data_IF_611204943988
#
_entry.id   IF_611204943988
#
_cell.length_a   1.000
_cell.length_b   1.000
_cell.length_c   1.000
_cell.angle_alpha   90.00
_cell.angle_beta   90.00
_cell.angle_gamma   90.00
#
_symmetry.space_group_name_H-M   'P 1'
#
loop_
_entity.id
_entity.type
_entity.pdbx_description
1 polymer ?
#
# COMPACT_ATOMS: atom_id res chain seq x y z
N UNK A 1 42.49 -13.36 -6.70
CA UNK A 1 41.42 -12.57 -6.59
C UNK A 1 41.87 -11.75 -5.50
N UNK A 2 42.12 -10.12 -5.67
CA UNK A 2 42.69 -9.43 -4.34
C UNK A 2 41.45 -9.06 -3.35
N UNK A 3 41.81 -8.73 -2.28
CA UNK A 3 41.35 -9.44 -1.13
C UNK A 3 39.96 -8.00 -1.03
N UNK A 4 39.77 -6.75 -1.51
CA UNK A 4 39.34 -6.04 -1.63
C UNK A 4 38.17 -6.42 -2.62
N UNK A 5 38.76 -6.78 -4.22
CA UNK A 5 37.82 -7.46 -5.25
C UNK A 5 36.56 -8.14 -4.45
N UNK A 6 37.37 -9.15 -3.64
CA UNK A 6 36.45 -10.49 -2.71
C UNK A 6 35.12 -9.33 -1.99
N UNK A 7 35.78 -8.81 -1.11
CA UNK A 7 35.15 -7.97 -0.03
C UNK A 7 33.95 -7.12 -1.16
N UNK A 8 34.62 -6.63 -1.92
CA UNK A 8 33.12 -5.65 -2.96
C UNK A 8 32.21 -6.91 -3.64
N UNK A 9 32.43 -8.42 -4.13
CA UNK A 9 32.05 -8.90 -5.09
C UNK A 9 30.98 -9.80 -4.06
N UNK A 10 31.35 -9.98 -2.71
CA UNK A 10 30.57 -10.63 -1.41
C UNK A 10 29.52 -10.17 -0.90
N UNK A 11 29.78 -8.62 -0.69
CA UNK A 11 28.90 -7.62 0.01
C UNK A 11 28.44 -7.38 -1.03
N UNK A 12 28.47 -7.03 -2.50
CA UNK A 12 27.39 -6.91 -3.43
C UNK A 12 26.45 -8.70 -3.75
N UNK A 13 27.33 -9.82 -3.57
CA UNK A 13 26.20 -10.65 -3.59
C UNK A 13 25.34 -10.98 -2.33
N UNK A 14 25.58 -10.93 -1.28
CA UNK A 14 24.99 -10.71 0.22
C UNK A 14 24.19 -9.45 0.20
N UNK A 15 23.87 -8.38 -0.53
CA UNK A 15 22.89 -7.28 -0.65
C UNK A 15 22.21 -8.10 -1.18
N UNK A 16 22.71 -8.82 -2.37
CA UNK A 16 21.32 -8.98 -3.58
C UNK A 16 20.28 -10.54 -2.85
N UNK A 17 21.14 -10.89 -2.33
CA UNK A 17 21.03 -12.26 -1.50
C UNK A 17 19.95 -11.97 -0.64
N UNK A 18 20.34 -10.44 0.19
CA UNK A 18 19.30 -10.06 1.16
C UNK A 18 18.30 -9.31 0.70
N UNK A 19 18.39 -8.54 -0.24
CA UNK A 19 17.56 -8.17 -1.33
C UNK A 19 16.53 -9.15 -1.44
N UNK A 20 16.63 -10.59 -2.13
CA UNK A 20 16.14 -11.99 -2.30
C UNK A 20 14.97 -12.57 -1.62
N UNK A 21 15.55 -12.20 -0.51
CA UNK A 21 14.93 -13.26 0.94
C UNK A 21 14.27 -12.11 1.89
N UNK A 22 14.21 -11.02 1.54
CA UNK A 22 13.06 -9.94 1.93
C UNK A 22 12.23 -9.74 1.48
N UNK A 23 12.12 -9.63 0.20
CA UNK A 23 10.81 -9.55 -0.74
C UNK A 23 10.45 -8.48 -0.87
N UNK A 24 10.87 -7.58 -0.32
CA UNK A 24 10.16 -6.28 0.06
C UNK A 24 10.69 -5.01 -0.57
N UNK A 25 11.98 -5.29 -1.48
CA UNK A 25 12.72 -4.58 -1.70
C UNK A 25 13.55 -5.13 -3.85
N UNK A 26 12.81 -4.22 -4.42
CA UNK A 26 13.18 -4.82 -5.96
C UNK A 26 14.33 -4.80 -6.40
N UNK A 27 14.64 -6.38 -6.48
CA UNK A 27 15.93 -7.27 -7.29
C UNK A 27 16.91 -5.98 -8.31
N UNK A 28 15.93 -5.24 -8.93
CA UNK A 28 16.63 -4.33 -9.39
C UNK A 28 17.24 -3.29 -8.66
N UNK A 29 16.63 -2.41 -7.78
CA UNK A 29 16.78 -1.55 -7.20
C UNK A 29 18.21 -2.03 -6.23
N UNK A 30 18.13 -3.58 -5.61
CA UNK A 30 19.30 -3.78 -4.85
C UNK A 30 20.79 -4.12 -5.51
N UNK A 31 20.56 -4.85 -6.11
CA UNK A 31 21.30 -5.24 -7.45
C UNK A 31 22.48 -3.90 -8.36
N UNK A 32 21.42 -2.60 -8.59
CA UNK A 32 22.74 -1.36 -8.73
C UNK A 32 22.66 -0.66 -7.61
N UNK A 33 21.90 -0.46 -6.80
CA UNK A 33 22.52 0.03 -5.60
C UNK A 33 23.33 -0.52 -4.61
N UNK A 34 23.40 -2.12 -4.77
CA UNK A 34 24.24 -2.87 -3.89
C UNK A 34 25.94 -2.52 -4.56
N UNK A 35 25.88 -2.43 -6.04
CA UNK A 35 26.99 -2.45 -6.42
C UNK A 35 28.11 -0.97 -6.29
N UNK A 36 27.13 0.28 -5.76
CA UNK A 36 28.18 1.34 -4.90
C UNK A 36 28.13 1.05 -3.48
N UNK A 37 27.09 0.48 -3.14
CA UNK A 37 27.40 -0.16 -1.51
C UNK A 37 28.61 -1.02 -1.17
N UNK A 38 28.72 -1.46 -2.15
CA UNK A 38 30.43 -2.62 -2.28
C UNK A 38 31.11 -2.23 -2.09
N UNK A 39 31.43 -1.19 -2.71
CA UNK A 39 32.73 -0.02 -2.94
C UNK A 39 33.08 0.60 -1.27
N UNK A 40 32.33 0.75 -0.63
CA UNK A 40 32.21 1.24 0.57
C UNK A 40 32.90 0.03 1.49
N UNK A 41 32.57 -1.11 1.64
CA UNK A 41 32.63 -2.35 2.15
C UNK A 41 33.96 -2.65 1.74
N UNK A 42 34.57 -2.97 0.52
CA UNK A 42 35.72 -2.76 -0.33
C UNK A 42 36.59 -1.88 0.57
N UNK A 43 36.62 -0.56 0.61
CA UNK A 43 37.43 0.70 1.43
C UNK A 43 37.84 -0.30 2.72
N UNK A 44 36.19 -0.64 3.54
CA UNK A 44 36.71 -1.13 4.88
C UNK A 44 37.50 -2.32 5.25
N UNK A 45 37.67 -3.23 3.99
CA UNK A 45 38.38 -4.70 4.16
C UNK A 45 39.07 -4.28 4.99
N UNK A 46 39.87 -3.81 5.56
CA UNK A 46 41.56 -3.51 6.29
C UNK A 46 40.91 -3.10 7.64
N UNK A 47 39.68 -2.83 7.96
CA UNK A 47 39.55 -2.52 9.04
C UNK A 47 38.55 -3.66 10.00
N UNK A 48 38.33 -4.31 8.61
CA UNK A 48 37.72 -5.54 9.07
C UNK A 48 38.58 -6.70 9.34
N UNK A 49 39.71 -6.94 8.86
CA UNK A 49 40.54 -7.71 9.45
C UNK A 49 41.05 -7.52 10.45
N UNK A 50 41.62 -5.84 10.69
CA UNK A 50 42.01 -5.95 12.37
C UNK A 50 41.32 -5.74 13.34
N UNK A 51 39.80 -5.56 13.21
CA UNK A 51 38.58 -5.89 14.01
C UNK A 51 38.69 -7.35 14.29
N UNK A 52 38.52 -7.97 13.89
CA UNK A 52 38.66 -9.34 13.97
C UNK A 52 36.88 -10.17 13.80
N UNK A 53 36.63 -11.39 13.97
CA UNK A 53 35.16 -11.90 13.98
C UNK A 53 34.32 -10.86 15.00
N UNK A 54 34.83 -10.51 16.08
CA UNK A 54 33.70 -10.11 16.93
C UNK A 54 33.13 -8.75 17.24
N UNK A 55 34.08 -7.91 15.98
CA UNK A 55 33.67 -6.48 16.05
C UNK A 55 33.65 -6.32 14.67
N UNK A 56 34.00 -6.64 13.58
CA UNK A 56 34.01 -6.27 12.01
C UNK A 56 32.46 -6.52 11.90
N UNK A 57 31.61 -7.72 12.25
CA UNK A 57 30.09 -7.48 11.81
C UNK A 57 29.43 -6.22 12.53
N UNK A 58 30.18 -5.55 13.48
CA UNK A 58 29.14 -4.60 14.10
C UNK A 58 29.66 -3.38 13.49
N UNK A 59 31.13 -3.12 12.77
CA UNK A 59 31.53 -2.05 11.75
C UNK A 59 30.82 -2.23 10.39
N UNK A 60 30.43 -3.06 10.06
CA UNK A 60 29.86 -3.41 8.98
C UNK A 60 28.21 -3.21 9.32
N UNK A 61 27.48 -3.39 10.29
CA UNK A 61 25.87 -3.27 10.40
C UNK A 61 25.75 -1.59 10.79
N UNK A 62 26.72 -1.16 11.07
CA UNK A 62 26.80 0.46 10.83
C UNK A 62 27.41 1.33 9.82
N UNK A 63 28.42 0.71 9.04
CA UNK A 63 28.52 1.38 7.74
C UNK A 63 27.27 1.43 6.15
N UNK A 64 26.89 0.33 6.40
CA UNK A 64 25.66 -0.13 5.85
C UNK A 64 24.38 0.86 5.95
N UNK A 65 23.92 1.16 7.00
CA UNK A 65 22.90 2.09 7.45
C UNK A 65 23.48 3.40 7.39
N UNK A 66 24.64 3.83 7.31
CA UNK A 66 24.97 5.13 6.72
C UNK A 66 25.48 5.63 5.49
N UNK A 67 25.59 4.21 4.63
CA UNK A 67 25.73 4.67 2.88
C UNK A 67 23.79 4.33 3.38
N UNK A 68 23.09 3.90 3.61
CA UNK A 68 21.34 4.16 3.06
C UNK A 68 20.83 5.87 3.23
N UNK A 69 21.46 6.28 4.69
CA UNK A 69 21.13 7.44 4.76
C UNK A 69 21.45 8.31 4.43
N UNK A 70 23.11 8.53 3.55
CA UNK A 70 23.51 9.40 2.70
C UNK A 70 22.96 9.27 1.67
N UNK A 71 22.57 7.65 0.78
CA UNK A 71 22.05 7.63 -0.34
C UNK A 71 20.80 8.80 -0.32
N UNK A 72 19.63 8.40 0.80
CA UNK A 72 18.46 8.97 1.08
C UNK A 72 18.43 10.30 1.36
N UNK A 73 19.53 11.23 1.50
CA UNK A 73 19.68 12.28 1.97
C UNK A 73 19.87 12.65 0.21
N UNK A 74 21.05 12.09 -0.51
CA UNK A 74 21.09 12.55 -1.82
C UNK A 74 19.86 12.15 -2.67
N UNK A 75 18.77 11.81 -2.87
CA UNK A 75 17.28 11.53 -2.91
C UNK A 75 16.54 12.50 -2.84
N UNK A 76 16.58 12.96 -1.47
CA UNK A 76 15.58 14.19 -1.13
C UNK A 76 16.30 15.88 -1.22
N UNK A 77 17.63 15.74 -1.85
CA UNK A 77 18.16 17.24 -2.18
C UNK A 77 18.25 17.53 -4.14
N UNK A 78 18.50 15.58 -4.62
CA UNK A 78 18.47 15.66 -5.54
C UNK A 78 17.54 15.00 -6.79
N UNK A 79 16.95 14.40 -5.98
CA UNK A 79 15.67 13.17 -7.08
C UNK A 79 14.82 14.04 -6.99
N UNK A 80 13.71 13.53 -7.84
CA UNK A 80 12.06 13.64 -7.99
C UNK A 80 11.28 13.40 -6.81
N UNK A 81 9.94 13.88 -6.80
CA UNK A 81 9.29 13.92 -5.74
C UNK A 81 9.01 12.56 -5.26
N UNK A 82 8.39 12.12 -6.54
CA UNK A 82 8.08 10.22 -6.59
C UNK A 82 9.34 9.41 -5.82
N UNK A 83 10.51 9.64 -6.45
CA UNK A 83 11.63 9.00 -5.98
C UNK A 83 11.91 8.96 -4.81
N UNK A 84 11.48 10.80 -3.40
CA UNK A 84 11.80 10.80 -2.01
C UNK A 84 10.70 9.98 -2.03
N UNK A 85 9.21 10.19 -2.44
CA UNK A 85 8.25 9.05 -1.63
C UNK A 85 8.59 7.72 -1.63
N UNK A 86 9.24 7.03 -2.55
CA UNK A 86 9.15 5.71 -2.58
C UNK A 86 10.58 5.59 -1.51
N UNK A 87 11.78 6.24 -1.79
CA UNK A 87 12.50 6.06 -0.90
C UNK A 87 12.29 6.61 0.79
N UNK A 88 11.34 6.90 1.27
CA UNK A 88 10.65 7.11 2.63
C UNK A 88 9.87 5.75 2.77
N UNK A 89 9.09 5.46 2.13
CA UNK A 89 8.78 4.05 2.21
C UNK A 89 9.71 3.32 2.32
N UNK A 90 10.62 2.72 1.50
CA UNK A 90 11.76 1.79 1.89
C UNK A 90 12.59 1.71 2.80
N UNK A 91 12.76 3.18 3.86
CA UNK A 91 14.17 3.37 4.33
C UNK A 91 14.68 1.94 4.96
N UNK A 92 13.22 1.52 6.07
CA UNK A 92 13.77 1.09 6.74
C UNK A 92 13.98 -0.45 6.67
N UNK A 93 13.45 -1.02 5.47
CA UNK A 93 13.78 -2.41 4.70
C UNK A 93 14.97 -1.80 4.14
N UNK A 94 15.72 -0.61 3.54
CA UNK A 94 17.04 -0.47 2.81
C UNK A 94 17.85 -0.77 3.88
N UNK A 95 17.97 0.15 5.50
CA UNK A 95 18.51 0.24 6.11
C UNK A 95 19.24 -1.27 6.63
N UNK A 96 18.05 -2.40 7.13
CA UNK A 96 17.90 -3.60 7.92
C UNK A 96 19.04 -4.07 6.39
N UNK A 97 17.91 -4.60 5.45
CA UNK A 97 19.05 -5.39 4.39
C UNK A 97 20.75 -4.80 4.27
N UNK A 98 20.96 -3.53 4.21
CA UNK A 98 22.28 -3.31 3.92
C UNK A 98 23.09 -3.57 5.40
N UNK A 99 22.33 -3.41 6.62
CA UNK A 99 22.88 -3.53 7.65
C UNK A 99 23.68 -5.10 7.68
N UNK A 100 22.40 -6.12 7.14
CA UNK A 100 23.09 -7.43 7.15
C UNK A 100 24.10 -7.73 6.02
N UNK A 101 24.16 -7.15 4.82
CA UNK A 101 24.52 -7.50 4.07
C UNK A 101 26.00 -7.01 4.27
N UNK A 102 26.25 -6.13 5.03
CA UNK A 102 27.60 -5.22 5.46
C UNK A 102 28.36 -6.43 6.58
N UNK A 103 27.66 -6.51 7.33
CA UNK A 103 27.73 -7.13 8.75
C UNK A 103 28.36 -8.31 8.17
N UNK A 104 27.62 -9.20 7.10
CA UNK A 104 28.06 -10.57 6.95
C UNK A 104 28.81 -10.65 6.04
N UNK A 105 29.25 -9.17 5.32
CA UNK A 105 30.50 -9.40 4.60
C UNK A 105 31.74 -8.83 5.68
N UNK A 106 31.41 -8.29 6.15
CA UNK A 106 32.49 -7.70 7.51
C UNK A 106 33.12 -9.06 7.87
N UNK A 107 32.24 -10.36 8.98
CA UNK A 107 32.55 -11.64 8.91
C UNK A 107 32.83 -12.27 8.59
N UNK A 108 33.03 -12.06 6.67
CA UNK A 108 32.93 -13.11 6.05
C UNK A 108 34.67 -12.81 5.70
N UNK A 109 34.94 -11.26 5.75
CA UNK A 109 36.59 -11.18 5.32
C UNK A 109 37.12 -11.15 7.08
N UNK A 110 36.15 -11.04 7.89
CA UNK A 110 36.92 -11.42 9.70
C UNK A 110 37.43 -12.67 9.47
N UNK A 111 37.07 -13.37 9.14
CA UNK A 111 36.56 -15.15 9.41
C UNK A 111 37.92 -15.73 8.52
N UNK A 112 38.03 -15.05 7.35
CA UNK A 112 39.21 -15.67 6.16
C UNK A 112 40.59 -15.34 6.75
N UNK A 113 40.90 -14.11 7.71
CA UNK A 113 42.05 -14.72 8.14
C UNK A 113 42.34 -15.71 8.93
N UNK A 114 41.23 -16.91 9.57
CA UNK A 114 41.49 -17.35 10.53
C UNK A 114 40.99 -19.28 9.92
N UNK A 115 39.91 -18.95 8.81
CA UNK A 115 39.60 -20.25 8.35
C UNK A 115 39.60 -20.08 7.35
N UNK A 116 39.29 -21.44 6.48
CA UNK A 116 39.46 -21.32 4.45
C UNK A 116 38.17 -21.03 4.14
N UNK A 117 38.31 -20.71 2.79
CA UNK A 117 36.99 -19.69 2.52
C UNK A 117 35.48 -20.42 2.96
N UNK A 118 35.18 -21.66 2.36
CA UNK A 118 34.14 -22.03 2.22
C UNK A 118 33.49 -21.72 4.21
N UNK A 119 34.15 -21.67 5.27
CA UNK A 119 33.79 -21.44 6.63
C UNK A 119 33.65 -19.97 6.62
N UNK A 120 34.42 -19.51 6.45
CA UNK A 120 34.06 -18.18 6.23
C UNK A 120 33.20 -17.11 5.46
N UNK A 121 32.93 -18.15 4.21
CA UNK A 121 31.81 -17.90 3.58
C UNK A 121 30.34 -18.18 4.21
N UNK A 122 30.43 -19.39 4.52
CA UNK A 122 29.59 -19.69 5.06
C UNK A 122 28.85 -19.02 6.74
N UNK A 123 29.83 -18.40 7.36
CA UNK A 123 29.82 -17.56 8.74
C UNK A 123 29.23 -16.36 8.11
N UNK A 124 29.60 -15.61 6.98
CA UNK A 124 29.10 -14.32 7.07
C UNK A 124 27.73 -14.73 6.29
N UNK A 125 27.41 -15.15 5.30
CA UNK A 125 25.93 -16.03 4.52
C UNK A 125 24.95 -15.92 5.66
N UNK A 126 25.18 -17.07 6.77
CA UNK A 126 24.37 -17.11 8.03
C UNK A 126 23.82 -16.29 8.65
N UNK A 127 25.06 -15.48 8.73
CA UNK A 127 24.89 -13.98 9.37
C UNK A 127 23.88 -12.95 8.95
N UNK A 128 24.03 -12.75 7.38
CA UNK A 128 23.21 -11.92 6.66
C UNK A 128 22.09 -12.10 6.38
N UNK A 129 21.29 -13.50 6.45
CA UNK A 129 20.49 -14.18 6.88
C UNK A 129 19.78 -14.26 7.75
N UNK A 130 20.63 -14.67 8.88
CA UNK A 130 19.71 -14.28 10.54
C UNK A 130 19.52 -13.11 10.47
N UNK A 131 20.54 -11.80 10.00
CA UNK A 131 19.63 -10.63 10.40
C UNK A 131 18.40 -10.03 9.15
N UNK A 132 18.15 -10.40 8.37
CA UNK A 132 17.13 -10.31 7.30
C UNK A 132 15.89 -11.66 7.28
N UNK A 133 16.14 -12.95 7.14
CA UNK A 133 15.25 -13.93 6.81
C UNK A 133 14.19 -14.09 8.00
N UNK A 134 15.00 -14.05 9.49
CA UNK A 134 14.12 -13.93 10.46
C UNK A 134 13.39 -12.51 10.89
N UNK A 135 13.81 -11.68 10.67
CA UNK A 135 13.01 -10.74 10.88
C UNK A 135 12.06 -9.96 10.31
N UNK A 136 12.37 -10.31 8.60
CA UNK A 136 11.68 -10.09 7.49
C UNK A 136 10.71 -11.58 7.55
N UNK A 137 10.84 -12.37 7.40
CA UNK A 137 9.76 -13.49 7.36
C UNK A 137 9.15 -13.63 8.55
N UNK A 138 9.01 -13.05 9.73
CA UNK A 138 8.17 -12.85 10.97
C UNK A 138 7.66 -11.73 10.81
N UNK A 139 8.06 -10.41 9.89
CA UNK A 139 7.23 -8.94 9.63
C UNK A 139 6.46 -9.64 8.34
N UNK A 140 6.50 -10.67 7.43
CA UNK A 140 5.54 -10.74 6.41
C UNK A 140 4.82 -11.70 7.08
N UNK A 141 5.10 -12.90 7.82
CA UNK A 141 3.95 -13.48 8.82
C UNK A 141 3.27 -12.64 9.70
N UNK A 142 3.31 -11.91 10.14
CA UNK A 142 2.80 -10.82 11.11
C UNK A 142 1.73 -10.23 10.05
N UNK A 143 2.08 -9.67 8.78
CA UNK A 143 1.77 -8.59 8.01
C UNK A 143 0.45 -9.63 7.40
N UNK A 144 0.74 -10.92 6.71
CA UNK A 144 0.19 -11.32 5.64
C UNK A 144 -1.44 -12.17 6.83
N UNK A 145 -1.09 -12.47 8.59
CA UNK A 145 -2.16 -12.39 9.28
C UNK A 145 -2.37 -12.05 10.16
N UNK A 146 -2.32 -10.42 10.27
CA UNK A 146 -2.68 -9.30 10.88
C UNK A 146 -2.87 -7.93 10.12
N UNK A 147 -2.39 -8.02 8.86
CA UNK A 147 -2.46 -6.22 8.38
C UNK A 147 -2.87 -7.09 7.01
N UNK A 148 -3.28 -7.98 6.71
CA UNK A 148 -4.03 -8.69 5.30
C UNK A 148 -5.00 -7.21 4.52
N UNK A 149 -5.15 -7.63 2.95
CA UNK A 149 -6.03 -6.27 2.64
C UNK A 149 -7.19 -5.95 3.27
N UNK A 150 -7.74 -4.94 3.34
CA UNK A 150 -9.15 -4.59 3.59
C UNK A 150 -10.02 -4.09 2.16
N UNK A 151 -11.36 -5.13 2.27
CA UNK A 151 -12.00 -4.83 0.85
C UNK A 151 -13.24 -3.61 1.56
N UNK A 152 -12.89 -1.91 1.11
CA UNK A 152 -14.23 -1.60 1.44
C UNK A 152 -15.06 -1.51 0.65
N UNK A 153 -16.32 -1.34 1.15
CA UNK A 153 -17.55 -1.68 0.69
C UNK A 153 -18.36 -0.15 0.92
N UNK A 154 -18.48 0.73 0.04
CA UNK A 154 -19.16 1.99 0.27
C UNK A 154 -20.23 1.92 -0.27
N UNK A 155 -21.72 2.08 1.04
CA UNK A 155 -23.04 2.23 0.98
C UNK A 155 -23.32 3.62 0.62
N UNK A 156 -24.23 3.98 0.14
CA UNK A 156 -25.14 5.51 -0.16
C UNK A 156 -26.57 5.91 0.06
N UNK A 157 -26.80 6.64 0.64
CA UNK A 157 -28.37 7.05 0.56
C UNK A 157 -28.78 7.85 -0.34
N UNK A 158 -29.69 7.63 -1.43
CA UNK A 158 -30.06 8.48 -2.07
C UNK A 158 -31.68 8.53 -2.23
N UNK A 159 -32.33 10.40 -2.06
CA UNK A 159 -33.75 9.66 -2.51
C UNK A 159 -34.47 9.79 -3.98
N UNK A 160 -34.72 8.56 -3.41
CA UNK A 160 -35.38 7.28 -4.69
C UNK A 160 -36.85 7.50 -4.51
N UNK A 161 -37.78 7.59 -5.27
CA UNK A 161 -39.09 7.46 -5.07
C UNK A 161 -39.11 5.62 -4.47
N UNK A 162 -40.54 5.40 -3.81
CA UNK A 162 -40.67 3.83 -3.08
C UNK A 162 -40.97 3.56 -4.63
N UNK A 163 -40.30 2.04 -4.58
CA UNK A 163 -40.74 0.81 -6.04
C UNK A 163 -39.47 1.61 -7.06
N UNK A 164 -38.04 2.85 -7.11
CA UNK A 164 -37.64 3.05 -8.27
C UNK A 164 -36.21 2.22 -7.20
N UNK A 165 -35.22 2.42 -7.88
CA UNK A 165 -33.69 1.95 -7.89
C UNK A 165 -32.59 3.41 -8.47
N UNK A 166 -31.82 3.35 -7.75
CA UNK A 166 -30.50 4.43 -7.80
C UNK A 166 -30.13 4.30 -9.01
N UNK A 167 -30.27 5.23 -10.14
CA UNK A 167 -29.66 5.09 -11.83
C UNK A 167 -28.36 5.22 -11.39
N UNK A 168 -27.33 4.68 -12.44
CA UNK A 168 -25.95 4.33 -12.41
C UNK A 168 -25.50 5.25 -13.41
N UNK A 169 -24.32 6.02 -14.00
CA UNK A 169 -23.51 5.89 -14.75
C UNK A 169 -23.21 5.23 -16.13
N UNK A 170 -23.73 5.55 -17.43
CA UNK A 170 -23.00 4.44 -18.41
C UNK A 170 -21.42 4.09 -18.08
N UNK A 171 -21.40 2.20 -18.22
CA UNK A 171 -20.14 2.31 -17.74
C UNK A 171 -19.68 2.05 -16.42
N UNK A 172 -20.53 2.77 -15.37
CA UNK A 172 -20.10 2.55 -14.01
C UNK A 172 -20.21 0.95 -13.29
N UNK A 173 -19.33 0.46 -12.59
CA UNK A 173 -19.44 -1.17 -12.39
C UNK A 173 -20.16 -1.15 -10.94
N UNK A 174 -21.64 -2.21 -11.10
CA UNK A 174 -22.02 -2.16 -9.76
C UNK A 174 -21.30 -2.87 -8.76
N UNK A 175 -21.67 -2.24 -7.82
CA UNK A 175 -20.50 -3.05 -6.43
C UNK A 175 -21.83 -4.15 -6.06
N UNK A 176 -21.07 -5.29 -5.60
CA UNK A 176 -22.27 -6.50 -5.38
C UNK A 176 -21.96 -6.70 -4.13
N UNK A 177 -23.11 -7.11 -3.29
CA UNK A 177 -22.76 -7.44 -1.52
C UNK A 177 -22.30 -9.21 -1.56
N UNK A 178 -21.58 -9.58 -1.05
CA UNK A 178 -21.68 -11.33 -1.00
C UNK A 178 -22.66 -12.14 -0.36
N UNK A 179 -23.02 -12.88 -0.38
CA UNK A 179 -23.90 -13.55 0.97
C UNK A 179 -23.74 -13.53 2.12
N UNK A 180 -22.29 -13.91 2.68
CA UNK A 180 -21.99 -13.14 4.19
C UNK A 180 -22.05 -12.01 4.74
N UNK A 181 -21.87 -10.88 3.78
CA UNK A 181 -22.11 -9.54 4.11
C UNK A 181 -23.14 -9.07 4.02
N UNK A 182 -24.32 -10.18 3.20
CA UNK A 182 -26.07 -9.96 3.15
C UNK A 182 -26.75 -10.27 4.81
N UNK A 183 -25.88 -11.63 4.74
CA UNK A 183 -25.86 -12.22 6.47
C UNK A 183 -26.10 -11.07 7.39
N UNK A 184 -24.43 -10.75 7.43
CA UNK A 184 -23.93 -9.67 8.70
C UNK A 184 -24.66 -8.76 8.89
N UNK A 185 -25.19 -8.21 7.21
CA UNK A 185 -26.51 -7.08 7.11
C UNK A 185 -27.63 -7.08 7.91
N UNK A 186 -28.15 -8.09 7.95
CA UNK A 186 -29.63 -8.52 8.42
C UNK A 186 -29.88 -9.18 9.80
N UNK A 187 -28.39 -9.42 10.42
CA UNK A 187 -28.47 -9.21 11.72
C UNK A 187 -28.05 -7.92 12.61
N UNK A 188 -28.03 -6.61 11.70
CA UNK A 188 -28.23 -5.31 12.45
C UNK A 188 -29.29 -4.09 11.82
N UNK A 189 -29.02 -4.38 10.23
CA UNK A 189 -30.38 -3.57 9.66
C UNK A 189 -31.37 -4.48 9.04
N UNK A 190 -32.53 -3.53 8.42
CA UNK A 190 -33.33 -4.27 7.56
C UNK A 190 -32.76 -4.28 6.39
N UNK A 191 -32.62 -5.29 5.73
CA UNK A 191 -31.79 -6.16 4.17
C UNK A 191 -33.11 -6.30 3.41
N UNK A 192 -33.16 -5.04 2.41
CA UNK A 192 -34.52 -5.82 1.07
C UNK A 192 -33.91 -6.28 0.05
N UNK A 193 -34.60 -6.73 -1.23
CA UNK A 193 -34.07 -7.19 -2.44
C UNK A 193 -35.11 -6.08 -3.25
N UNK A 194 -34.55 -4.89 -3.54
CA UNK A 194 -35.07 -4.12 -4.40
C UNK A 194 -35.63 -3.51 -5.90
N UNK A 195 -35.69 -2.73 -6.46
CA UNK A 195 -35.51 -2.68 -8.17
C UNK A 195 -34.35 -1.96 -8.78
N UNK A 196 -33.57 -1.46 -7.60
CA UNK A 196 -32.05 -1.54 -7.38
C UNK A 196 -30.97 -2.15 -7.60
N UNK A 197 -31.54 -3.58 -7.02
CA UNK A 197 -30.78 -4.54 -6.10
C UNK A 197 -30.89 -4.95 -4.88
N UNK A 198 -30.14 -5.38 -3.96
CA UNK A 198 -29.90 -5.52 -2.44
C UNK A 198 -29.80 -3.88 -1.56
N UNK A 199 -30.82 -3.50 -0.90
CA UNK A 199 -30.55 -2.54 -0.50
C UNK A 199 -31.05 -2.27 1.32
N UNK A 200 -29.80 -1.69 1.83
CA UNK A 200 -29.91 -1.34 3.04
C UNK A 200 -31.01 -0.32 3.70
N UNK A 201 -31.75 -0.79 4.77
CA UNK A 201 -32.82 0.77 5.01
C UNK A 201 -32.52 0.57 6.54
N UNK A 202 -31.80 1.76 7.39
CA UNK A 202 -31.82 2.73 8.55
C UNK A 202 -33.08 2.63 9.66
N UNK A 203 -32.63 2.63 10.75
CA UNK A 203 -33.80 2.65 11.53
C UNK A 203 -34.86 4.24 11.09
N UNK A 204 -34.48 4.97 10.25
CA UNK A 204 -35.35 6.26 10.04
C UNK A 204 -35.84 5.89 8.65
N UNK A 205 -35.78 4.65 7.99
CA UNK A 205 -36.45 3.98 6.44
C UNK A 205 -35.64 4.76 5.83
N UNK A 206 -34.22 5.20 5.79
CA UNK A 206 -33.54 5.79 4.46
C UNK A 206 -32.86 4.40 4.02
N UNK A 207 -32.84 4.60 2.46
CA UNK A 207 -32.50 3.33 1.54
C UNK A 207 -30.89 3.18 1.27
N UNK A 208 -30.18 2.55 1.49
CA UNK A 208 -28.53 2.55 0.81
C UNK A 208 -27.96 1.47 0.51
N UNK A 209 -27.60 1.84 -0.61
CA UNK A 209 -27.17 0.98 -2.07
C UNK A 209 -25.62 0.57 -2.01
N UNK A 210 -25.07 -0.51 -2.55
CA UNK A 210 -23.38 -0.58 -2.74
C UNK A 210 -23.75 0.48 -3.66
N UNK A 211 -22.50 1.46 -3.81
CA UNK A 211 -21.59 2.25 -4.60
C UNK A 211 -20.43 1.63 -5.10
N UNK A 212 -19.51 1.38 -4.56
CA UNK A 212 -18.56 1.06 -4.77
C UNK A 212 -17.79 -0.43 -3.54
N UNK A 213 -16.78 -0.94 -4.70
CA UNK A 213 -15.83 -1.54 -3.76
C UNK A 213 -14.41 -1.63 -3.91
N UNK A 214 -13.67 -1.19 -3.33
CA UNK A 214 -12.18 -1.68 -3.77
C UNK A 214 -11.40 -2.34 -2.20
N UNK A 215 -10.83 -2.72 -3.13
CA UNK A 215 -9.76 -3.89 -2.51
C UNK A 215 -8.49 -2.94 -2.24
N UNK A 216 -7.78 -2.87 -0.95
CA UNK A 216 -6.88 -1.81 -0.07
C UNK A 216 -6.09 -2.67 -0.17
N UNK A 217 -4.60 -2.84 -1.33
CA UNK A 217 -3.54 -3.47 -0.78
C UNK A 217 -2.78 -2.92 -0.30
N UNK A 218 -1.69 -3.35 0.90
CA UNK A 218 -0.40 -2.54 1.12
C UNK A 218 0.57 -2.98 -0.22
N UNK A 219 1.26 -1.95 -0.15
CA UNK A 219 2.54 -1.85 -1.51
C UNK A 219 3.68 -3.17 -0.29
N UNK A 220 3.95 -4.38 -1.29
CA UNK A 220 4.88 -4.96 -0.82
C UNK A 220 4.26 -6.29 0.27
N UNK A 221 2.99 -6.17 0.47
CA UNK A 221 2.13 -7.34 0.98
C UNK A 221 0.78 -7.75 -0.01
N UNK A 222 0.83 -7.93 -1.20
CA UNK A 222 -0.23 -8.25 -2.00
C UNK A 222 -1.11 -9.24 -1.55
N UNK A 223 -1.01 -10.46 -0.24
CA UNK A 223 -1.64 -11.37 0.34
C UNK A 223 -2.55 -11.56 1.39
N UNK A 224 -3.01 -12.40 1.51
CA UNK A 224 -3.67 -12.36 3.11
C UNK A 224 -4.95 -12.71 3.36
N UNK A 225 -5.61 -12.84 4.47
CA UNK A 225 -7.11 -12.74 4.49
C UNK A 225 -7.50 -11.56 4.74
N UNK A 226 -9.20 -11.23 3.87
CA UNK A 226 -9.22 -9.98 3.34
C UNK A 226 -10.57 -9.78 4.60
N UNK A 227 -10.69 -8.53 5.10
CA UNK A 227 -11.56 -7.99 6.07
C UNK A 227 -12.24 -7.55 5.10
N UNK A 228 -13.46 -6.86 5.58
CA UNK A 228 -14.33 -6.15 4.92
C UNK A 228 -15.10 -5.35 5.88
N UNK A 229 -14.99 -3.76 5.05
CA UNK A 229 -15.49 -2.81 5.74
C UNK A 229 -16.97 -2.22 4.78
N UNK A 230 -17.61 -2.46 5.43
CA UNK A 230 -19.17 -1.79 4.68
C UNK A 230 -19.75 -0.32 5.66
N UNK A 231 -19.39 0.33 4.80
CA UNK A 231 -18.96 1.64 5.31
C UNK A 231 -20.43 2.74 4.63
N UNK A 232 -21.13 2.87 5.18
CA UNK A 232 -22.50 3.96 5.11
C UNK A 232 -22.08 5.39 5.49
N UNK A 233 -22.00 5.83 4.35
CA UNK A 233 -22.04 7.41 4.36
C UNK A 233 -23.03 8.58 5.07
N UNK A 234 -22.41 9.22 5.80
CA UNK A 234 -23.97 10.19 6.37
C UNK A 234 -24.56 10.41 4.97
N UNK A 235 -26.07 10.71 5.30
CA UNK A 235 -26.82 10.76 3.93
C UNK A 235 -26.91 12.79 4.01
N UNK A 236 -27.04 13.36 3.03
CA UNK A 236 -26.84 14.98 3.46
C UNK A 236 -25.02 15.70 3.17
N UNK A 237 -24.74 15.00 3.13
CA UNK A 237 -22.89 15.50 2.73
C UNK A 237 -23.02 16.62 1.49
N UNK A 238 -22.90 17.62 2.23
CA UNK A 238 -23.08 18.92 1.66
C UNK A 238 -21.39 19.89 1.48
N UNK A 239 -20.47 19.27 2.61
CA UNK A 239 -19.31 19.78 2.59
C UNK A 239 -18.08 18.58 2.92
N UNK A 240 -16.88 18.62 1.76
CA UNK A 240 -16.03 17.75 2.06
C UNK A 240 -15.96 16.92 3.42
N UNK A 241 -15.46 16.22 3.83
CA UNK A 241 -15.26 15.45 5.36
C UNK A 241 -14.54 14.15 5.03
N UNK A 242 -13.54 14.02 6.24
CA UNK A 242 -12.46 13.12 6.53
C UNK A 242 -12.93 12.27 7.96
N UNK A 243 -13.02 11.26 8.03
CA UNK A 243 -13.60 10.08 8.79
C UNK A 243 -12.47 8.84 9.33
N UNK A 244 -12.39 9.01 10.40
CA UNK A 244 -11.53 8.06 10.67
C UNK A 244 -12.26 6.70 11.29
N UNK A 245 -12.05 5.84 10.30
CA UNK A 245 -12.90 4.45 9.79
C UNK A 245 -11.93 3.58 10.47
N UNK A 246 -12.42 2.49 11.62
CA UNK A 246 -11.98 1.23 12.25
C UNK A 246 -12.35 0.06 11.51
N UNK A 247 -11.63 -0.83 12.05
CA UNK A 247 -11.44 -2.22 11.07
C UNK A 247 -11.86 -3.49 11.76
N UNK A 248 -12.26 -4.24 11.45
CA UNK A 248 -12.08 -5.20 12.25
C UNK A 248 -11.15 -5.71 13.29
N UNK A 249 -11.08 -6.78 14.17
CA UNK A 249 -9.71 -7.53 14.42
C UNK A 249 -9.31 -8.02 13.86
N UNK A 250 -10.11 -9.10 13.64
CA UNK A 250 -10.13 -10.49 12.42
C UNK A 250 -9.49 -9.83 11.29
N UNK A 251 -9.01 -10.99 10.49
CA UNK A 251 -8.11 -10.90 9.31
C UNK A 251 -9.68 -10.82 8.60
N UNK A 252 -10.10 -11.81 8.61
CA UNK A 252 -11.48 -12.16 7.38
C UNK A 252 -12.86 -11.66 8.04
N UNK A 253 -12.75 -10.41 9.28
CA UNK A 253 -14.15 -10.05 9.67
C UNK A 253 -14.63 -9.23 9.07
N UNK A 254 -15.99 -8.87 9.56
CA UNK A 254 -17.08 -8.22 8.49
C UNK A 254 -17.15 -7.45 9.76
N UNK A 255 -17.47 -6.02 9.37
CA UNK A 255 -17.11 -4.62 9.92
C UNK A 255 -18.40 -3.92 9.23
N UNK A 256 -19.65 -3.63 9.80
CA UNK A 256 -20.20 -1.94 9.34
C UNK A 256 -19.88 -0.97 10.55
N UNK A 257 -19.24 -0.17 9.52
CA UNK A 257 -19.45 1.58 9.78
C UNK A 257 -20.28 2.49 9.54
N UNK A 258 -21.03 2.61 10.61
CA UNK A 258 -21.84 4.07 10.25
C UNK A 258 -21.61 5.63 10.53
N UNK A 259 -21.76 6.33 9.67
CA UNK A 259 -21.42 7.56 10.04
C UNK A 259 -22.88 8.45 10.49
N UNK A 260 -22.58 8.81 11.71
CA UNK A 260 -23.89 9.44 12.24
C UNK A 260 -23.30 11.04 12.08
N UNK A 261 -24.34 11.81 12.42
CA UNK A 261 -24.51 13.67 12.16
C UNK A 261 -23.42 13.31 13.43
N UNK A 262 -22.68 14.96 12.58
CA UNK A 262 -21.18 15.23 13.52
C UNK A 262 -20.02 14.51 13.79
N UNK A 263 -19.77 13.64 12.66
CA UNK A 263 -18.35 12.89 12.35
C UNK A 263 -18.52 11.80 13.56
N UNK A 264 -19.83 10.98 14.23
CA UNK A 264 -19.85 10.20 14.92
C UNK A 264 -19.84 8.87 14.37
N UNK A 265 -18.46 8.60 14.27
CA UNK A 265 -18.51 6.68 13.86
C UNK A 265 -19.06 5.64 14.58
N UNK A 266 -19.88 5.29 13.90
CA UNK A 266 -20.71 3.81 15.21
C UNK A 266 -20.04 2.58 14.22
N UNK A 267 -19.43 1.78 14.77
CA UNK A 267 -18.61 0.70 14.63
C UNK A 267 -20.00 -0.49 15.28
N UNK A 268 -19.67 -1.58 14.51
CA UNK A 268 -20.56 -3.11 14.56
C UNK A 268 -19.83 -3.82 13.84
N UNK A 269 -19.46 -5.06 14.35
CA UNK A 269 -18.91 -6.16 13.81
C UNK A 269 -18.13 -7.28 14.74
N UNK A 270 -17.59 -6.41 15.97
CA UNK A 270 -16.61 -7.42 17.07
C UNK A 270 -15.76 -6.40 17.79
N UNK A 271 -14.33 -6.65 17.86
CA UNK A 271 -13.41 -5.76 19.02
C UNK A 271 -12.85 -5.31 17.50
N UNK A 272 -12.66 -3.99 17.36
CA UNK A 272 -11.62 -2.94 16.50
C UNK A 272 -10.30 -3.14 16.57
N UNK A 273 -9.72 -3.37 15.26
CA UNK A 273 -8.53 -3.46 15.49
C UNK A 273 -7.39 -2.35 15.42
N UNK A 274 -6.25 -2.87 16.64
CA UNK A 274 -5.29 -1.89 17.33
C UNK A 274 -4.23 -1.56 16.47
N UNK A 275 -4.28 -2.56 15.21
CA UNK A 275 -3.01 -2.84 14.27
C UNK A 275 -3.54 -1.82 12.71
N UNK A 276 -4.68 -1.75 12.60
CA UNK A 276 -5.14 -1.57 10.78
C UNK A 276 -6.40 -0.16 11.07
N UNK A 277 -5.87 1.16 10.65
CA UNK A 277 -7.17 2.34 10.51
C UNK A 277 -7.70 2.67 9.21
N UNK A 278 -8.25 3.06 8.72
CA UNK A 278 -8.25 3.61 7.37
C UNK A 278 -9.15 4.77 7.84
N UNK A 279 -8.39 6.02 7.24
CA UNK A 279 -8.70 7.07 6.93
C UNK A 279 -9.95 7.94 5.58
N UNK A 280 -10.79 7.89 5.18
CA UNK A 280 -12.09 8.08 4.32
C UNK A 280 -11.63 9.21 4.35
N UNK A 281 -11.58 10.17 2.95
CA UNK A 281 -11.91 11.40 2.90
C UNK A 281 -12.68 11.47 1.58
N UNK A 282 -13.65 12.32 1.50
CA UNK A 282 -15.00 12.57 0.83
C UNK A 282 -14.74 14.00 0.46
N UNK A 283 -14.18 13.87 -1.33
CA UNK A 283 -14.76 15.35 -1.68
C UNK A 283 -16.28 15.85 -2.48
N UNK A 284 -16.52 16.62 -1.89
CA UNK A 284 -18.22 16.79 -2.57
C UNK A 284 -18.29 18.42 -3.11
N UNK A 285 -19.09 18.28 -4.10
CA UNK A 285 -19.06 19.70 -4.35
C UNK A 285 -20.83 19.50 -4.64
N UNK A 286 -21.21 20.84 -3.51
CA UNK A 286 -22.90 21.24 -3.72
C UNK A 286 -22.62 21.89 -4.65
N UNK A 287 -23.61 21.98 -5.17
CA UNK A 287 -24.98 22.77 -6.56
C UNK A 287 -25.52 23.60 -6.33
N UNK A 288 -26.77 24.35 -6.40
CA UNK A 288 -27.58 24.81 -6.30
C UNK A 288 -28.94 24.05 -5.93
N UNK A 289 -28.72 22.53 -6.80
CA UNK A 289 -30.34 21.68 -7.11
C UNK A 289 -29.70 20.22 -6.60
N UNK A 290 -27.92 19.81 -6.27
CA UNK A 290 -27.48 18.75 -6.30
C UNK A 290 -26.37 18.52 -5.50
N UNK A 291 -26.11 17.47 -5.30
CA UNK A 291 -24.64 17.21 -4.28
C UNK A 291 -23.89 16.58 -5.32
N UNK A 292 -23.06 16.69 -5.74
CA UNK A 292 -22.00 15.60 -6.38
C UNK A 292 -20.73 15.28 -5.50
N UNK A 293 -20.65 13.84 -5.70
CA UNK A 293 -19.52 13.43 -4.98
C UNK A 293 -18.47 12.92 -6.63
N UNK A 294 -17.23 13.94 -5.96
CA UNK A 294 -16.33 14.01 -6.91
C UNK A 294 -14.84 12.93 -6.39
N UNK A 295 -14.72 12.90 -5.28
CA UNK A 295 -13.25 12.45 -5.06
C UNK A 295 -13.40 11.41 -3.24
N UNK A 296 -13.75 9.77 -3.66
CA UNK A 296 -13.39 9.22 -2.43
C UNK A 296 -12.00 8.90 -2.29
N UNK A 297 -11.03 9.05 -1.08
CA UNK A 297 -9.91 9.37 -1.12
C UNK A 297 -9.97 8.24 -0.02
N UNK A 298 -8.64 7.41 0.37
CA UNK A 298 -8.39 6.34 1.19
C UNK A 298 -7.04 5.88 1.74
N UNK A 299 -6.88 6.11 2.86
CA UNK A 299 -5.69 6.50 3.71
C UNK A 299 -5.23 5.06 4.65
N UNK A 300 -5.09 3.86 4.20
CA UNK A 300 -4.68 2.83 5.18
C UNK A 300 -3.22 3.34 6.19
N UNK A 301 -4.03 3.21 7.50
CA UNK A 301 -3.25 3.80 8.65
C UNK A 301 -2.70 2.13 9.19
N UNK A 302 -0.99 2.05 9.70
CA UNK A 302 -0.91 1.06 10.26
C UNK A 302 0.32 0.96 11.03
N UNK A 303 -0.55 0.45 12.97
CA UNK A 303 0.78 0.61 13.71
C UNK A 303 1.61 -0.37 13.72
N UNK A 304 3.03 -0.13 13.18
CA UNK A 304 4.16 -1.01 13.71
C UNK A 304 4.19 -0.97 15.34
N UNK A 305 4.75 -2.47 16.16
CA UNK A 305 5.40 -2.28 17.21
C UNK A 305 6.59 -1.60 17.41
N UNK A 306 7.24 -0.90 16.25
CA UNK A 306 8.05 0.11 16.75
C UNK A 306 7.71 1.09 16.03
N UNK A 307 6.71 1.92 16.22
CA UNK A 307 6.23 3.08 16.00
C UNK A 307 4.96 3.43 14.87
N UNK A 308 4.79 4.39 14.45
CA UNK A 308 3.74 4.23 13.07
C UNK A 308 4.71 4.92 11.86
N UNK A 309 5.54 3.92 11.39
CA UNK A 309 6.68 3.84 10.51
C UNK A 309 5.91 3.35 9.21
N UNK A 310 4.60 3.09 9.10
CA UNK A 310 4.31 3.43 7.67
C UNK A 310 3.66 4.73 7.25
N UNK A 311 3.97 4.67 5.94
CA UNK A 311 3.27 6.18 5.38
C UNK A 311 2.17 6.16 5.10
N UNK A 312 1.33 7.45 4.82
CA UNK A 312 -0.21 7.41 3.94
C UNK A 312 -0.34 6.88 2.45
N UNK A 313 -1.15 5.81 2.77
CA UNK A 313 -1.32 4.96 1.41
C UNK A 313 -2.24 5.84 0.75
N UNK A 314 -2.22 6.57 0.05
CA UNK A 314 -3.15 7.63 -0.85
C UNK A 314 -3.70 6.97 -2.15
N UNK A 315 -4.65 6.59 -1.89
CA UNK A 315 -5.75 6.00 -3.22
C UNK A 315 -6.31 7.00 -3.60
N UNK A 316 -5.75 7.31 -4.99
CA UNK A 316 -6.39 8.44 -5.67
C UNK A 316 -7.70 8.06 -6.08
N UNK A 317 -8.48 9.02 -6.28
CA UNK A 317 -9.81 9.16 -6.21
C UNK A 317 -10.40 8.30 -7.19
N UNK A 318 -12.00 7.26 -6.12
CA UNK A 318 -13.08 6.85 -6.55
C UNK A 318 -14.37 7.85 -7.13
N UNK A 319 -14.70 7.76 -8.57
CA UNK A 319 -15.36 8.67 -9.12
C UNK A 319 -16.77 8.21 -8.90
N UNK A 320 -17.35 9.22 -8.62
CA UNK A 320 -19.07 8.83 -8.34
C UNK A 320 -19.63 8.32 -9.51
N UNK A 321 -20.39 6.71 -8.96
CA UNK A 321 -20.94 5.91 -9.58
C UNK A 321 -22.42 6.20 -10.01
N UNK A 322 -22.84 7.01 -9.44
CA UNK A 322 -24.50 7.53 -9.30
C UNK A 322 -24.51 9.12 -9.88
N UNK A 323 -25.51 9.64 -10.68
CA UNK A 323 -25.36 10.87 -10.82
C UNK A 323 -26.80 11.18 -9.66
N UNK A 324 -26.34 12.33 -9.04
CA UNK A 324 -27.12 13.23 -7.99
C UNK A 324 -28.50 13.63 -8.72
N UNK A 325 -28.72 13.97 -9.59
CA UNK A 325 -29.42 14.53 -10.17
C UNK A 325 -30.26 13.00 -11.21
N UNK A 326 -31.96 13.42 -11.69
CA UNK A 326 -32.28 12.39 -12.67
C UNK A 326 -32.54 13.65 -13.83
N UNK A 327 -31.38 14.37 -14.98
CA UNK A 327 -31.13 14.83 -16.26
C UNK A 327 -31.93 14.04 -16.84
N UNK A 328 -32.76 14.34 -17.24
CA UNK A 328 -33.22 13.46 -18.81
C UNK A 328 -32.02 13.56 -19.65
N UNK A 329 -31.71 12.62 -20.31
CA UNK A 329 -30.47 12.38 -21.18
C UNK A 329 -30.69 13.65 -22.32
N UNK A 330 -30.23 14.52 -22.19
CA UNK A 330 -29.81 15.49 -23.19
C UNK A 330 -30.31 14.79 -24.73
N UNK A 331 -31.14 15.28 -25.36
CA UNK A 331 -31.69 14.27 -26.43
C UNK A 331 -29.62 14.41 -27.58
N UNK A 332 -29.66 13.37 -27.46
CA UNK A 332 -28.41 12.76 -28.46
C UNK A 332 -27.78 13.96 -29.80
N UNK A 333 -27.39 14.84 -29.70
CA UNK A 333 -26.87 15.45 -30.52
C UNK A 333 -26.99 14.59 -31.78
N UNK A 334 -27.50 14.94 -32.87
CA UNK A 334 -27.92 14.42 -33.84
C UNK A 334 -26.40 13.85 -34.52
N UNK A 335 -26.39 12.74 -34.78
CA UNK A 335 -25.45 11.98 -35.39
C UNK A 335 -24.64 12.59 -36.55
N UNK A 336 -23.98 13.38 -36.89
CA UNK A 336 -23.58 14.00 -37.57
C UNK A 336 -21.97 12.98 -38.27
N UNK A 337 -22.37 13.08 -39.57
CA UNK A 337 -22.13 12.40 -40.97
C UNK A 337 -20.52 11.08 -40.58
N UNK A 338 -20.82 10.17 -40.77
CA UNK A 338 -19.15 9.09 -41.58
C UNK A 338 -17.94 10.14 -41.73
N UNK A 339 -16.90 10.00 -40.75
CA UNK A 339 -15.79 10.30 -41.01
C UNK A 339 -14.36 9.15 -40.88
N UNK A 340 -14.05 8.42 -41.67
CA UNK A 340 -12.70 7.75 -41.35
C UNK A 340 -11.96 7.39 -40.45
N UNK A 341 -11.46 5.97 -41.03
CA UNK A 341 -10.77 5.59 -39.46
C UNK A 341 -8.95 6.11 -39.38
N UNK A 342 -8.60 7.23 -38.49
CA UNK A 342 -7.37 7.31 -38.89
C UNK A 342 -6.57 6.79 -37.91
N UNK A 343 -5.23 5.84 -38.62
CA UNK A 343 -3.89 5.89 -37.95
C UNK A 343 -2.97 6.78 -37.31
N UNK A 344 -2.06 6.00 -36.17
CA UNK A 344 -1.59 6.60 -35.56
C UNK A 344 -0.73 7.56 -36.61
N UNK A 345 -0.23 8.59 -35.81
CA UNK A 345 1.15 9.49 -36.71
C UNK A 345 1.58 9.58 -35.35
N UNK A 346 3.18 9.20 -36.13
CA UNK A 346 4.68 9.18 -35.42
C UNK A 346 5.22 10.56 -35.47
N UNK A 347 5.90 10.56 -34.70
CA UNK A 347 6.50 12.41 -34.04
C UNK A 347 7.83 13.06 -35.37
N UNK A 348 7.69 14.44 -35.36
CA UNK A 348 8.35 14.79 -36.04
C UNK A 348 10.34 14.99 -36.73
N UNK A 349 10.68 14.10 -37.59
CA UNK A 349 12.08 14.34 -37.97
C UNK A 349 12.24 15.85 -38.81
N UNK A 350 13.84 16.02 -38.86
CA UNK A 350 13.75 17.44 -38.58
C UNK A 350 13.74 18.32 -40.19
N UNK A 351 13.93 19.70 -39.98
CA UNK A 351 14.14 20.20 -41.09
C UNK A 351 15.51 20.12 -41.40
N UNK A 352 15.63 19.55 -43.05
CA UNK A 352 17.16 19.83 -43.15
C UNK A 352 17.17 20.81 -44.49
N UNK A 353 18.17 21.66 -44.08
CA UNK A 353 18.92 22.84 -44.91
C UNK A 353 18.59 24.08 -44.75
#
# INVERSE_FOLDING_TARGET
>A
MNTYARTYWFTWAFLVIAAALTGVASLKSAFFGGLFAALLSALLSKVYERAGPRYAPLIGATAGPLWVIAMYFRIRWFGSAEDFEMAQWTLGTDISVHAAGFAGAALMTALRVRFEFPKAFGGGLLLAAAMTVVPYGFIAWIDHRVAGPVDLVVLVSAEVPVGEGPIRRPGAVQAKLTPDEILFLKERMLVVEGPGGIEVVDELGRRYWPLVRRRLVYPGNPGGPVRTVLFLLPPGLVVPETWSVPVHQDPKGLALVAVAARNEVKFSGGPVSQAVRLDVSLAVKSGEDAVTYQDLQVEAFRKSPLGDLYANVRTQGIGAAFPTSLIDPKTPVKSEETAKPRLPSFGADPAAK
#
